data_IF_176157365610
#
_entry.id   IF_176157365610
#
_cell.length_a   1.000
_cell.length_b   1.000
_cell.length_c   1.000
_cell.angle_alpha   90.00
_cell.angle_beta   90.00
_cell.angle_gamma   90.00
#
_symmetry.space_group_name_H-M   'P 1'
#
loop_
_entity.id
_entity.type
_entity.pdbx_description
1 polymer ?
#
# COMPACT_ATOMS: atom_id res chain seq x y z
N UNK A 1 -12.50 -7.17 -52.91
CA UNK A 1 -12.85 -7.45 -51.35
C UNK A 1 -11.43 -7.64 -50.55
N UNK A 2 -10.15 -8.73 -50.91
CA UNK A 2 -9.20 -8.39 -50.17
C UNK A 2 -8.36 -7.55 -49.89
N UNK A 3 -7.95 -6.38 -50.78
CA UNK A 3 -7.40 -5.14 -50.34
C UNK A 3 -8.37 -4.55 -49.06
N UNK A 4 -9.41 -4.45 -48.97
CA UNK A 4 -10.25 -4.06 -47.74
C UNK A 4 -10.09 -5.00 -46.63
N UNK A 5 -9.77 -6.48 -47.23
CA UNK A 5 -9.76 -7.09 -45.87
C UNK A 5 -7.53 -6.81 -45.11
N UNK A 6 -6.71 -6.58 -46.47
CA UNK A 6 -5.51 -6.42 -45.61
C UNK A 6 -5.50 -5.13 -45.35
N UNK A 7 -6.16 -3.81 -45.44
CA UNK A 7 -6.63 -2.77 -44.68
C UNK A 7 -6.89 -2.82 -43.27
N UNK A 8 -7.91 -3.72 -43.60
CA UNK A 8 -8.79 -3.51 -42.23
C UNK A 8 -7.63 -4.24 -40.80
N UNK A 9 -6.69 -5.26 -41.63
CA UNK A 9 -5.91 -6.21 -40.69
C UNK A 9 -4.85 -5.38 -40.51
N UNK A 10 -4.44 -4.54 -40.92
CA UNK A 10 -3.45 -3.83 -41.02
C UNK A 10 -3.52 -2.69 -39.88
N UNK A 11 -4.76 -2.18 -39.76
CA UNK A 11 -5.16 -1.21 -39.36
C UNK A 11 -5.49 -1.28 -37.53
N UNK A 12 -6.04 -3.08 -37.44
CA UNK A 12 -6.18 -3.74 -36.26
C UNK A 12 -4.59 -3.92 -35.76
N UNK A 13 -3.64 -4.33 -36.18
CA UNK A 13 -2.34 -4.34 -35.67
C UNK A 13 -1.55 -3.30 -35.05
N UNK A 14 -1.84 -2.15 -35.96
CA UNK A 14 -1.47 -0.67 -36.09
C UNK A 14 -2.27 -0.65 -34.12
N UNK A 15 -3.53 -0.27 -34.02
CA UNK A 15 -3.78 -0.56 -33.14
C UNK A 15 -3.48 -1.11 -31.52
N UNK A 16 -2.71 -2.73 -32.11
CA UNK A 16 -2.62 -3.31 -30.70
C UNK A 16 -1.48 -3.03 -30.59
N UNK A 17 -0.65 -2.41 -31.83
CA UNK A 17 0.93 -1.97 -31.22
C UNK A 17 1.21 -0.94 -30.65
N UNK A 18 -0.27 0.02 -30.50
CA UNK A 18 0.51 1.56 -29.93
C UNK A 18 -0.26 0.88 -28.50
N UNK A 19 -1.24 0.53 -28.55
CA UNK A 19 -1.79 -0.35 -26.81
C UNK A 19 -0.53 -0.99 -25.92
N UNK A 20 0.06 -1.78 -26.79
CA UNK A 20 1.06 -2.74 -26.32
C UNK A 20 2.65 -1.52 -25.86
N UNK A 21 2.57 -0.49 -27.09
CA UNK A 21 3.34 0.66 -26.58
C UNK A 21 2.93 1.71 -25.62
N UNK A 22 1.91 1.83 -25.01
CA UNK A 22 1.36 2.57 -23.84
C UNK A 22 1.32 1.86 -22.85
N UNK A 23 1.08 0.60 -22.94
CA UNK A 23 1.61 -0.32 -21.79
C UNK A 23 2.87 -0.16 -21.25
N UNK A 24 3.57 -0.51 -22.22
CA UNK A 24 5.24 -0.40 -22.35
C UNK A 24 5.57 0.82 -21.72
N UNK A 25 5.15 1.81 -21.96
CA UNK A 25 5.24 3.40 -21.64
C UNK A 25 5.24 3.68 -20.58
N UNK A 26 3.96 2.97 -19.71
CA UNK A 26 3.70 3.41 -18.60
C UNK A 26 4.53 2.33 -17.59
N UNK A 27 4.79 1.39 -17.60
CA UNK A 27 6.06 0.25 -17.05
C UNK A 27 7.22 1.24 -16.84
N UNK A 28 7.50 1.72 -18.13
CA UNK A 28 9.22 2.48 -18.39
C UNK A 28 9.05 3.75 -18.01
N UNK A 29 8.09 4.89 -17.83
CA UNK A 29 8.10 6.17 -17.15
C UNK A 29 7.75 5.91 -15.55
N UNK A 30 7.43 5.02 -15.47
CA UNK A 30 6.84 4.41 -13.73
C UNK A 30 7.26 4.07 -13.20
N UNK A 31 8.80 3.60 -12.94
CA UNK A 31 9.56 2.66 -11.98
C UNK A 31 8.94 2.69 -10.86
N UNK A 32 9.49 1.54 -10.12
CA UNK A 32 9.09 1.46 -8.36
C UNK A 32 10.68 2.14 -7.83
N UNK A 33 10.51 2.51 -6.63
CA UNK A 33 11.23 3.48 -6.80
C UNK A 33 13.28 2.47 -6.47
N UNK A 34 13.82 3.20 -6.41
CA UNK A 34 15.40 1.76 -6.38
C UNK A 34 15.72 2.18 -4.45
N UNK A 35 15.59 0.68 -4.33
CA UNK A 35 15.83 0.32 -2.84
C UNK A 35 17.28 0.99 -2.10
N UNK A 36 18.32 1.45 -3.11
CA UNK A 36 19.42 1.98 -2.30
C UNK A 36 18.83 3.50 -1.47
N UNK A 37 18.42 3.98 -2.61
CA UNK A 37 18.09 5.20 -2.69
C UNK A 37 16.48 5.80 -1.40
N UNK A 38 15.98 4.30 -1.26
CA UNK A 38 15.04 4.36 -0.03
C UNK A 38 15.97 3.63 1.31
N UNK A 39 16.67 3.05 1.10
CA UNK A 39 17.84 2.69 2.48
C UNK A 39 18.19 3.92 2.86
N UNK A 40 18.90 4.93 2.28
CA UNK A 40 19.71 5.84 2.70
C UNK A 40 18.20 6.97 2.86
N UNK A 41 17.17 7.34 2.50
CA UNK A 41 15.99 8.46 2.58
C UNK A 41 15.27 7.43 4.35
N UNK A 42 15.48 6.42 4.51
CA UNK A 42 14.98 6.02 5.51
C UNK A 42 15.91 5.42 7.00
N UNK A 43 17.05 5.94 6.60
CA UNK A 43 18.32 5.13 7.48
C UNK A 43 17.92 3.98 7.79
N UNK A 44 17.32 2.93 7.21
CA UNK A 44 17.89 1.68 7.23
C UNK A 44 18.05 0.53 6.09
N UNK A 45 18.67 -0.41 6.74
CA UNK A 45 19.50 -1.19 5.55
C UNK A 45 19.11 -2.92 5.43
N UNK A 46 19.36 -3.25 4.04
CA UNK A 46 18.59 -4.66 4.28
C UNK A 46 17.01 -4.45 3.68
N UNK A 47 17.10 -3.35 2.81
CA UNK A 47 15.31 -3.90 3.06
C UNK A 47 15.09 -4.65 1.72
N UNK A 48 13.78 -5.32 1.63
CA UNK A 48 12.98 -5.84 0.79
C UNK A 48 11.78 -5.14 0.30
N UNK A 49 11.93 -5.22 -1.10
CA UNK A 49 10.48 -4.91 -1.36
C UNK A 49 9.37 -5.74 -1.46
N UNK A 50 8.18 -5.50 -1.33
CA UNK A 50 6.79 -6.15 -1.23
C UNK A 50 5.99 -5.63 -2.18
N UNK A 51 6.38 -4.48 -2.72
CA UNK A 51 5.13 -4.24 -3.81
C UNK A 51 4.34 -2.59 -3.69
N UNK A 52 3.67 -2.58 -4.52
CA UNK A 52 2.85 -1.45 -4.23
C UNK A 52 2.04 -1.48 -3.21
N UNK A 53 1.56 -0.49 -2.10
CA UNK A 53 1.09 -0.04 -1.42
C UNK A 53 -0.25 1.22 -1.85
N UNK A 54 -1.64 0.88 -1.39
CA UNK A 54 -2.51 1.70 -1.24
C UNK A 54 -2.67 2.16 0.40
N UNK A 55 -2.55 3.43 0.05
CA UNK A 55 -2.59 3.94 1.39
C UNK A 55 -2.56 5.96 1.47
N UNK A 56 -2.88 6.51 2.26
CA UNK A 56 -3.89 7.76 2.06
C UNK A 56 -2.67 8.75 2.70
N UNK A 57 -1.76 8.27 3.87
CA UNK A 57 -0.75 9.41 4.70
C UNK A 57 0.60 9.89 3.59
N UNK A 58 0.52 9.18 2.40
CA UNK A 58 1.24 9.90 1.38
C UNK A 58 0.62 10.55 0.29
N UNK A 59 1.31 11.47 -0.57
CA UNK A 59 0.47 12.29 -1.14
C UNK A 59 0.11 11.52 -2.98
N UNK A 60 1.14 10.72 -2.85
CA UNK A 60 0.63 9.76 -4.65
C UNK A 60 -0.26 8.68 -3.94
N UNK A 61 -1.21 8.42 -4.97
CA UNK A 61 -2.10 7.76 -5.18
C UNK A 61 -0.92 6.21 -4.68
N UNK A 62 -0.23 6.22 -5.46
CA UNK A 62 0.73 4.56 -5.57
C UNK A 62 1.90 4.66 -4.57
N UNK A 63 2.07 4.02 -3.43
CA UNK A 63 3.09 3.95 -2.96
C UNK A 63 3.81 2.53 -3.20
N UNK A 64 5.02 2.70 -2.55
CA UNK A 64 5.45 1.72 -2.45
C UNK A 64 6.15 0.67 -1.38
N UNK A 65 5.90 -0.23 -1.01
CA UNK A 65 6.12 -1.29 0.24
C UNK A 65 7.94 -1.56 0.38
N UNK A 66 8.63 -1.34 1.49
CA UNK A 66 9.69 -2.17 1.76
C UNK A 66 9.58 -2.62 2.87
N UNK A 67 10.64 -3.69 3.60
CA UNK A 67 10.41 -4.30 4.88
C UNK A 67 11.91 -4.92 5.08
N UNK A 68 11.89 -4.81 6.29
CA UNK A 68 13.03 -5.45 6.84
C UNK A 68 12.21 -6.69 8.40
N UNK A 69 13.46 -7.22 8.90
CA UNK A 69 13.01 -7.86 10.23
C UNK A 69 12.35 -7.22 11.40
N UNK A 70 12.23 -5.71 11.82
CA UNK A 70 12.13 -5.02 12.65
C UNK A 70 10.88 -4.09 12.12
N UNK A 71 10.00 -3.64 10.75
CA UNK A 71 9.62 -2.63 10.28
C UNK A 71 9.59 -2.91 8.83
N UNK A 72 7.74 -2.83 8.42
CA UNK A 72 7.79 -2.24 7.23
C UNK A 72 8.08 -0.42 6.52
N UNK A 73 8.41 -0.23 5.76
CA UNK A 73 8.42 0.99 5.37
C UNK A 73 7.49 1.09 3.84
N UNK A 74 6.88 2.17 4.04
CA UNK A 74 6.04 2.89 2.93
C UNK A 74 6.65 4.21 2.27
N UNK A 75 6.79 4.31 0.96
CA UNK A 75 7.35 5.45 0.77
C UNK A 75 6.60 5.75 -0.76
N UNK A 76 6.95 7.15 -0.86
CA UNK A 76 6.35 7.90 -2.55
C UNK A 76 7.00 6.62 -3.61
N UNK A 77 6.16 6.68 -4.45
CA UNK A 77 6.78 6.37 -5.87
C UNK A 77 7.65 7.18 -6.32
N UNK A 78 7.70 8.62 -6.10
CA UNK A 78 8.81 9.57 -6.78
C UNK A 78 9.13 9.82 -5.14
N UNK A 79 10.65 9.90 -4.89
CA UNK A 79 11.06 10.24 -3.85
C UNK A 79 11.64 11.64 -4.16
N UNK A 80 11.58 12.20 -4.97
CA UNK A 80 12.42 13.52 -5.64
C UNK A 80 11.69 14.61 -5.81
N UNK A 81 10.54 14.49 -6.36
CA UNK A 81 9.11 15.25 -6.85
C UNK A 81 8.94 15.82 -5.92
N UNK A 82 8.80 15.39 -4.49
CA UNK A 82 8.40 15.87 -3.77
C UNK A 82 8.60 17.30 -3.16
N UNK A 83 7.53 18.55 -4.09
CA UNK A 83 7.76 19.99 -4.03
C UNK A 83 7.45 20.86 -2.53
N UNK A 84 6.67 20.98 -2.23
CA UNK A 84 5.74 21.58 -0.85
C UNK A 84 6.13 20.98 0.67
N UNK A 85 6.47 19.60 0.62
CA UNK A 85 6.13 18.49 1.57
C UNK A 85 6.91 17.36 1.71
N UNK A 86 8.46 18.09 1.28
CA UNK A 86 9.58 16.96 1.80
C UNK A 86 9.63 15.34 1.31
N UNK A 87 10.81 14.46 1.90
CA UNK A 87 10.55 13.16 1.67
C UNK A 87 9.83 12.72 2.47
N UNK A 88 8.81 12.28 2.43
CA UNK A 88 7.42 11.87 3.07
C UNK A 88 7.73 10.63 3.35
N UNK A 89 7.75 9.20 4.01
CA UNK A 89 7.07 7.97 4.61
C UNK A 89 6.70 8.00 5.75
N UNK A 90 5.88 6.51 5.52
CA UNK A 90 5.70 5.64 7.15
C UNK A 90 6.68 4.60 7.22
N UNK A 91 6.87 4.72 8.30
CA UNK A 91 7.48 3.35 9.37
C UNK A 91 6.14 3.15 9.82
N UNK A 92 5.89 1.39 9.32
CA UNK A 92 5.13 0.88 10.73
C UNK A 92 6.14 -0.61 11.55
N UNK A 93 6.01 -0.45 12.41
CA UNK A 93 7.10 -1.20 13.63
C UNK A 93 6.13 -2.71 13.90
N UNK A 94 7.29 -3.63 14.25
CA UNK A 94 6.86 -4.80 14.60
C UNK A 94 5.37 -5.02 15.10
N UNK A 95 4.63 -6.03 15.09
CA UNK A 95 3.19 -5.75 15.68
C UNK A 95 3.49 -6.40 17.51
N UNK A 96 2.28 -5.86 17.80
CA UNK A 96 2.35 -6.11 19.86
C UNK A 96 0.99 -6.90 19.53
N UNK A 97 0.36 -7.31 20.37
CA UNK A 97 -0.68 -8.33 21.33
C UNK A 97 -1.56 -7.56 21.39
N UNK A 98 -2.69 -7.50 20.86
CA UNK A 98 -3.94 -6.33 21.57
C UNK A 98 -4.53 -7.08 22.74
N UNK A 99 -4.85 -5.74 23.39
CA UNK A 99 -4.88 -6.40 25.04
C UNK A 99 -5.78 -5.60 25.36
N UNK A 100 -6.78 -6.31 26.79
CA UNK A 100 -8.43 -5.69 26.97
C UNK A 100 -8.50 -3.97 27.04
N UNK A 101 -7.16 -3.24 27.37
CA UNK A 101 -7.12 -1.81 27.15
C UNK A 101 -7.56 -1.16 25.82
N UNK A 102 -7.37 -2.04 24.34
CA UNK A 102 -7.47 -1.64 23.51
C UNK A 102 -9.27 -2.08 22.98
N UNK A 103 -9.69 -2.76 23.59
CA UNK A 103 -11.24 -3.16 23.85
C UNK A 103 -12.23 -1.56 22.99
N UNK A 104 -12.12 -0.34 23.18
CA UNK A 104 -12.61 0.49 22.92
C UNK A 104 -12.11 1.32 21.53
N UNK A 105 -10.92 0.69 21.10
CA UNK A 105 -10.08 1.08 19.44
C UNK A 105 -10.94 -0.20 18.62
N UNK A 106 -10.46 -1.32 19.20
CA UNK A 106 -11.22 -2.19 18.48
C UNK A 106 -12.94 -2.26 18.28
N UNK A 107 -13.79 -1.87 19.28
CA UNK A 107 -15.33 -1.38 19.32
C UNK A 107 -15.26 -0.50 18.00
N UNK A 108 -14.58 0.49 17.98
CA UNK A 108 -14.70 1.69 16.54
C UNK A 108 -14.37 1.16 15.54
N UNK A 109 -13.06 0.08 15.28
CA UNK A 109 -13.00 -0.52 14.12
C UNK A 109 -14.36 -1.15 13.87
N UNK A 110 -14.69 -2.31 14.55
CA UNK A 110 -15.85 -3.33 14.36
C UNK A 110 -17.29 -1.86 14.00
N UNK A 111 -17.31 -1.26 14.09
CA UNK A 111 -18.19 -0.02 14.13
C UNK A 111 -18.35 0.50 12.43
N UNK A 112 -17.06 0.20 11.86
CA UNK A 112 -17.69 0.83 10.59
C UNK A 112 -18.05 -0.06 9.48
N UNK A 113 -18.54 0.94 8.70
CA UNK A 113 -19.87 0.32 8.00
C UNK A 113 -19.52 -0.59 6.49
N UNK A 114 -18.24 -0.62 6.57
CA UNK A 114 -17.41 -2.21 5.73
C UNK A 114 -17.47 -3.02 6.54
N UNK A 115 -17.44 -3.11 7.46
CA UNK A 115 -17.39 -3.92 8.48
C UNK A 115 -18.29 -4.57 9.02
N UNK A 116 -19.39 -3.84 9.50
CA UNK A 116 -20.93 -3.54 9.61
C UNK A 116 -21.96 -4.36 9.01
N UNK A 117 -21.85 -3.67 7.49
CA UNK A 117 -22.99 -4.12 6.63
C UNK A 117 -22.20 -5.40 6.24
N UNK A 118 -21.73 -6.17 6.45
CA UNK A 118 -21.20 -7.69 6.22
C UNK A 118 -20.83 -7.85 4.68
N UNK A 119 -19.66 -6.93 4.11
CA UNK A 119 -19.05 -6.75 2.94
C UNK A 119 -17.47 -7.58 2.97
N UNK A 120 -17.30 -8.04 4.33
CA UNK A 120 -16.18 -7.97 4.91
C UNK A 120 -16.28 -9.76 5.53
N UNK A 121 -16.04 -10.66 4.72
CA UNK A 121 -16.22 -12.24 5.64
C UNK A 121 -14.97 -12.59 6.13
N UNK A 122 -15.30 -13.45 7.51
CA UNK A 122 -13.62 -13.44 8.20
C UNK A 122 -13.24 -12.20 8.63
N UNK A 123 -13.49 -11.61 8.86
CA UNK A 123 -12.54 -10.40 9.45
C UNK A 123 -12.37 -10.78 10.80
N UNK A 124 -10.76 -10.14 11.48
CA UNK A 124 -10.11 -10.38 12.11
C UNK A 124 -8.98 -9.41 12.45
N UNK A 125 -9.08 -9.28 13.87
CA UNK A 125 -8.11 -8.14 14.57
C UNK A 125 -6.67 -8.94 14.75
N UNK A 126 -5.66 -8.79 13.96
CA UNK A 126 -4.73 -9.82 14.81
C UNK A 126 -3.38 -9.34 15.85
N UNK A 127 -3.02 -8.18 15.57
CA UNK A 127 -1.69 -7.08 16.09
C UNK A 127 -2.62 -5.70 16.15
N UNK A 128 -1.46 -4.86 17.14
CA UNK A 128 -1.48 -3.54 16.66
C UNK A 128 0.11 -3.21 16.20
N UNK A 129 -0.05 -2.25 15.86
CA UNK A 129 2.05 -1.74 15.40
C UNK A 129 1.24 -0.32 15.76
N UNK A 130 2.39 0.29 15.70
CA UNK A 130 3.29 1.70 15.87
C UNK A 130 2.99 2.37 14.99
N UNK A 131 2.43 3.17 13.92
CA UNK A 131 2.91 3.67 12.67
C UNK A 131 3.37 5.49 13.20
N UNK A 132 4.32 5.52 12.55
CA UNK A 132 4.95 6.80 12.18
C UNK A 132 5.34 7.43 11.27
N UNK A 133 4.68 8.63 10.66
CA UNK A 133 4.87 9.21 9.65
C UNK A 133 6.62 10.52 10.02
N UNK A 134 7.02 10.56 8.78
CA UNK A 134 8.19 11.22 8.60
C UNK A 134 8.27 11.95 7.78
N UNK A 135 8.38 13.33 7.95
CA UNK A 135 8.96 14.13 6.23
C UNK A 135 10.21 14.78 6.72
N UNK A 136 11.08 14.69 5.61
CA UNK A 136 12.76 15.44 5.50
C UNK A 136 13.14 14.84 6.71
N UNK A 137 13.15 13.64 7.18
CA UNK A 137 13.52 12.80 8.45
C UNK A 137 13.40 13.58 10.05
N UNK A 138 12.64 14.11 9.87
CA UNK A 138 11.33 14.60 11.28
C UNK A 138 10.02 13.66 11.50
N UNK A 139 9.79 13.41 12.57
CA UNK A 139 8.92 12.98 13.24
C UNK A 139 7.32 13.90 13.09
N UNK A 140 6.52 13.79 12.66
CA UNK A 140 5.38 14.14 12.16
C UNK A 140 3.76 13.78 13.01
N UNK A 141 3.93 12.75 12.61
CA UNK A 141 3.01 12.07 13.37
C UNK A 141 3.03 10.39 13.88
N UNK A 142 2.89 10.12 14.99
CA UNK A 142 2.75 9.21 15.74
C UNK A 142 1.29 8.51 16.33
N UNK A 143 0.78 7.14 15.47
CA UNK A 143 -0.34 6.87 15.62
C UNK A 143 -0.55 4.91 15.87
N UNK A 144 -1.40 4.41 16.85
CA UNK A 144 -1.34 2.94 16.77
C UNK A 144 -2.08 2.80 15.40
N UNK A 145 -1.70 1.74 15.15
CA UNK A 145 -2.97 1.08 13.74
C UNK A 145 -2.90 -0.44 14.25
N UNK A 146 -4.17 -1.10 13.66
CA UNK A 146 -4.83 -2.48 14.33
C UNK A 146 -4.45 -3.13 12.49
N UNK A 147 -3.55 -4.25 12.78
CA UNK A 147 -3.23 -4.85 11.47
C UNK A 147 -4.57 -6.17 11.58
N UNK A 148 -5.49 -6.22 10.16
CA UNK A 148 -6.75 -7.00 10.24
C UNK A 148 -6.20 -7.79 8.86
N UNK A 149 -6.86 -8.97 8.94
CA UNK A 149 -7.18 -9.63 7.84
C UNK A 149 -9.13 -10.05 8.02
N UNK A 150 -9.19 -10.15 6.49
CA UNK A 150 -10.88 -9.98 5.91
C UNK A 150 -10.17 -10.82 4.86
N UNK A 151 -11.83 -11.09 3.99
CA UNK A 151 -12.22 -11.64 2.68
C UNK A 151 -13.06 -11.09 2.28
N UNK A 152 -12.84 -10.65 1.00
CA UNK A 152 -13.37 -10.08 -0.05
C UNK A 152 -13.13 -10.55 -1.14
N UNK A 153 -14.50 -10.90 -1.87
CA UNK A 153 -15.19 -11.49 -3.17
C UNK A 153 -14.33 -12.71 -3.44
N UNK A 154 -14.06 -13.62 -2.05
CA UNK A 154 -13.14 -14.83 -1.96
C UNK A 154 -11.80 -14.48 -2.01
N UNK A 155 -11.20 -13.82 -2.05
CA UNK A 155 -9.89 -13.21 -1.71
C UNK A 155 -9.57 -12.61 -0.38
N UNK A 156 -8.38 -13.22 0.26
CA UNK A 156 -8.02 -12.78 1.87
C UNK A 156 -7.11 -11.49 1.11
N UNK A 157 -7.54 -10.34 2.30
CA UNK A 157 -6.91 -9.60 2.31
C UNK A 157 -6.15 -9.02 3.46
N UNK A 158 -4.98 -8.22 3.47
CA UNK A 158 -4.49 -7.74 5.25
C UNK A 158 -4.36 -6.25 4.97
N UNK A 159 -4.99 -5.32 5.50
CA UNK A 159 -4.79 -3.89 5.66
C UNK A 159 -4.42 -3.65 7.08
N UNK A 160 -3.98 -2.82 7.22
CA UNK A 160 -3.62 -1.35 8.61
C UNK A 160 -4.79 -0.55 8.83
N UNK A 161 -5.40 -0.66 10.10
CA UNK A 161 -6.48 0.31 9.87
C UNK A 161 -6.39 1.48 11.62
N UNK A 162 -6.68 2.54 10.99
CA UNK A 162 -6.88 2.94 12.60
C UNK A 162 -8.50 3.25 12.87
N UNK A 163 -8.71 3.35 14.32
CA UNK A 163 -9.98 3.12 14.84
C UNK A 163 -10.61 4.57 14.64
N UNK A 164 -9.97 5.65 14.38
CA UNK A 164 -10.71 7.50 14.16
C UNK A 164 -11.79 6.63 12.80
N UNK A 165 -12.98 7.16 12.66
CA UNK A 165 -13.88 7.22 11.45
C UNK A 165 -13.39 8.48 10.71
N UNK A 166 -12.73 7.99 9.36
CA UNK A 166 -12.39 9.10 8.90
C UNK A 166 -12.25 8.46 7.75
N UNK A 167 -12.54 8.97 6.68
CA UNK A 167 -12.70 8.61 5.00
C UNK A 167 -11.11 8.11 4.46
N UNK A 168 -10.06 9.15 5.19
CA UNK A 168 -9.25 8.36 4.27
C UNK A 168 -7.33 7.74 5.34
N UNK A 169 -8.25 6.98 5.89
CA UNK A 169 -6.78 6.66 7.24
C UNK A 169 -6.91 4.64 6.50
N UNK A 170 -6.42 4.14 5.98
CA UNK A 170 -5.87 2.69 5.51
C UNK A 170 -4.37 2.46 4.75
N UNK A 171 -3.69 1.46 5.02
CA UNK A 171 -2.66 1.37 4.09
C UNK A 171 -3.76 -0.23 3.72
N UNK A 172 -3.77 -1.03 2.80
CA UNK A 172 -4.26 -2.00 2.00
C UNK A 172 -2.49 -2.21 1.18
N UNK A 173 -2.81 -3.85 2.07
CA UNK A 173 -1.34 -4.18 1.19
C UNK A 173 -1.63 -5.51 -0.01
N UNK A 174 -1.16 -5.57 -1.36
CA UNK A 174 -2.07 -6.43 -2.13
C UNK A 174 -1.59 -7.84 -1.86
N UNK A 175 -2.03 -8.64 -2.94
CA UNK A 175 -1.94 -10.30 -2.53
C UNK A 175 -0.99 -10.74 -2.34
N UNK A 176 0.92 -10.06 -2.77
CA UNK A 176 1.79 -10.65 -2.45
C UNK A 176 2.27 -10.08 -0.78
N UNK A 177 1.93 -9.05 0.00
CA UNK A 177 2.22 -8.82 1.28
C UNK A 177 0.86 -9.74 1.90
N UNK A 178 -0.07 -10.30 1.62
CA UNK A 178 -0.61 -11.50 2.60
C UNK A 178 -0.10 -12.33 3.44
N UNK A 179 0.31 -12.85 1.95
CA UNK A 179 1.25 -14.21 2.87
C UNK A 179 2.46 -13.92 3.83
N UNK A 180 3.48 -12.58 3.59
CA UNK A 180 4.38 -11.77 4.23
C UNK A 180 4.24 -11.46 5.08
N UNK A 181 3.10 -10.77 5.35
CA UNK A 181 3.02 -10.02 6.52
C UNK A 181 1.69 -10.71 7.39
N UNK A 182 1.34 -11.98 7.23
CA UNK A 182 0.31 -12.63 8.02
C UNK A 182 0.88 -12.67 9.21
N UNK A 183 2.04 -13.20 9.76
CA UNK A 183 3.11 -13.46 10.94
C UNK A 183 3.99 -12.32 11.42
N UNK A 184 3.87 -10.75 10.95
CA UNK A 184 4.58 -9.91 11.07
C UNK A 184 4.11 -8.92 12.50
#
# INVERSE_FOLDING_TARGET
>A
MKKRLWLFLAMLIGLIAIGILLVLFMFYYEPAPDRNDVEEMVSASNLEEFGEVEGSYLLTPRNYGFYNDDSIYIVEQYLHEGGDYGNRYVVIKEGIAVTNDDEPAVDQIYAKGEVQDGYLDDFQIRSKHQMIVYTDNEKIEEKWIFKVTYKYDGVYFLSFLLPEETEENRFNLFTEGYQQFLEF
#
